data_IF_067243747925
#
_entry.id   IF_067243747925
#
_cell.length_a   1.000
_cell.length_b   1.000
_cell.length_c   1.000
_cell.angle_alpha   90.00
_cell.angle_beta   90.00
_cell.angle_gamma   90.00
#
_symmetry.space_group_name_H-M   'P 1'
#
loop_
_entity.id
_entity.type
_entity.pdbx_description
1 polymer ?
#
# COMPACT_ATOMS: atom_id res chain seq x y z
N UNK A 1 0.60 14.28 3.10
CA UNK A 1 -0.13 12.53 4.17
C UNK A 1 -0.08 11.82 3.26
N UNK A 2 0.32 10.60 3.01
CA UNK A 2 0.19 9.44 2.37
C UNK A 2 -0.98 8.88 3.03
N UNK A 3 -2.41 8.39 2.03
CA UNK A 3 -3.53 7.73 2.73
C UNK A 3 -3.04 6.35 1.69
N UNK A 4 -3.23 5.37 2.53
CA UNK A 4 -3.27 4.01 2.69
C UNK A 4 -4.46 3.56 2.69
N UNK A 5 -5.67 2.85 1.51
CA UNK A 5 -6.78 2.83 2.34
C UNK A 5 -6.94 1.13 1.64
N UNK A 6 -7.43 0.23 2.38
CA UNK A 6 -7.32 -1.18 2.18
C UNK A 6 -9.20 -1.77 1.87
N UNK A 7 -9.08 -2.29 0.79
CA UNK A 7 -10.70 -2.96 0.89
C UNK A 7 -10.47 -4.58 0.84
N UNK A 8 -11.32 -5.07 0.94
CA UNK A 8 -11.98 -6.83 0.82
C UNK A 8 -11.41 -7.11 -0.95
N UNK A 9 -11.81 -6.07 -2.13
CA UNK A 9 -11.25 -5.87 -3.67
C UNK A 9 -9.77 -5.52 -3.94
N UNK A 10 -9.55 -4.53 -3.19
CA UNK A 10 -7.98 -3.91 -3.71
C UNK A 10 -7.98 -3.19 -2.61
N UNK A 11 -6.59 -1.60 -3.16
CA UNK A 11 -6.09 -1.18 -2.11
C UNK A 11 -5.81 0.35 -2.82
N UNK A 12 -5.96 1.46 -2.30
CA UNK A 12 -5.07 2.22 -2.91
C UNK A 12 -3.88 2.99 -1.95
N UNK A 13 -3.53 3.89 -3.08
CA UNK A 13 -1.75 4.77 -2.00
C UNK A 13 -1.52 6.07 -2.52
N UNK A 14 -2.39 7.39 -1.62
CA UNK A 14 -2.49 8.74 -2.38
C UNK A 14 -1.62 9.39 -1.77
N UNK A 15 -0.84 10.86 -1.78
CA UNK A 15 -0.06 11.77 -1.58
C UNK A 15 1.39 10.98 -1.63
N UNK A 16 1.77 9.80 -2.33
CA UNK A 16 3.18 9.75 -2.07
C UNK A 16 4.16 9.99 -2.77
N UNK A 17 3.98 11.18 -3.79
CA UNK A 17 4.57 11.73 -4.20
C UNK A 17 4.77 13.59 -4.34
N UNK A 18 4.36 14.04 -3.19
CA UNK A 18 4.16 15.26 -3.27
C UNK A 18 5.83 15.44 -2.14
N UNK A 19 6.59 16.36 -2.36
CA UNK A 19 7.48 16.87 -1.74
C UNK A 19 7.06 18.42 -0.83
N UNK A 20 6.67 18.32 0.77
CA UNK A 20 6.26 19.65 1.30
C UNK A 20 7.31 19.79 2.62
N UNK A 21 7.61 18.59 2.94
CA UNK A 21 8.79 18.91 4.08
C UNK A 21 10.07 18.48 3.76
N UNK A 22 10.95 18.51 4.36
CA UNK A 22 12.44 17.87 4.32
C UNK A 22 12.21 16.91 5.50
N UNK A 23 12.61 15.86 5.10
CA UNK A 23 12.21 14.40 5.56
C UNK A 23 11.06 13.42 4.69
N UNK A 24 10.16 14.32 5.16
CA UNK A 24 9.13 13.33 4.06
C UNK A 24 9.35 12.18 2.82
N UNK A 25 10.72 12.98 1.79
CA UNK A 25 10.53 11.88 0.95
C UNK A 25 11.31 10.12 1.19
N UNK A 26 11.65 10.75 2.54
CA UNK A 26 12.15 8.64 3.26
C UNK A 26 10.66 8.04 3.38
N UNK A 27 9.94 8.54 3.85
CA UNK A 27 8.80 8.22 3.99
C UNK A 27 7.77 7.83 2.59
N UNK A 28 7.93 8.83 1.90
CA UNK A 28 7.29 8.81 0.19
C UNK A 28 7.92 7.66 -0.11
N UNK A 29 9.35 7.20 -0.01
CA UNK A 29 10.20 6.37 -0.55
C UNK A 29 10.01 4.86 0.05
N UNK A 30 9.87 4.84 1.46
CA UNK A 30 9.45 4.02 2.03
C UNK A 30 7.93 3.29 1.61
N UNK A 31 6.97 3.89 1.39
CA UNK A 31 5.60 3.07 0.97
C UNK A 31 5.97 2.80 -0.38
N UNK A 32 6.46 3.65 -1.26
CA UNK A 32 6.35 3.55 -2.40
C UNK A 32 7.18 2.16 -3.03
N UNK A 33 8.40 1.86 -2.59
CA UNK A 33 9.02 0.53 -1.82
C UNK A 33 7.74 -0.77 -1.44
N UNK A 34 7.36 -0.54 -0.59
CA UNK A 34 6.49 -1.51 0.06
C UNK A 34 5.02 -1.44 -0.89
N UNK A 35 4.62 -0.47 -1.55
CA UNK A 35 3.59 -0.86 -2.71
C UNK A 35 3.86 -1.27 -3.75
N UNK A 36 5.30 -1.39 -4.65
CA UNK A 36 5.73 -2.06 -5.57
C UNK A 36 5.84 -3.10 -5.43
N UNK A 37 7.06 -3.41 -4.03
CA UNK A 37 7.00 -4.67 -3.34
C UNK A 37 6.11 -5.72 -3.23
N UNK A 38 4.39 -5.24 -3.24
CA UNK A 38 3.60 -5.89 -3.00
C UNK A 38 3.05 -6.41 -4.52
N UNK A 39 2.78 -5.21 -5.14
CA UNK A 39 2.87 -5.74 -6.94
C UNK A 39 3.32 -6.84 -7.26
N UNK A 40 4.77 -6.83 -6.96
CA UNK A 40 6.10 -7.68 -7.76
C UNK A 40 5.97 -8.92 -7.19
N UNK A 41 5.65 -9.11 -5.78
CA UNK A 41 5.32 -10.35 -5.12
C UNK A 41 4.37 -10.86 -5.11
N UNK A 42 2.84 -10.45 -5.46
CA UNK A 42 2.07 -11.31 -6.04
C UNK A 42 2.11 -11.78 -7.28
N UNK A 43 2.31 -10.96 -8.24
CA UNK A 43 2.80 -11.47 -9.83
C UNK A 43 3.62 -12.52 -9.63
N UNK A 44 5.05 -12.42 -8.83
CA UNK A 44 5.67 -13.19 -8.86
C UNK A 44 5.76 -14.58 -7.82
N UNK A 45 4.93 -14.66 -6.58
CA UNK A 45 5.23 -15.11 -5.70
C UNK A 45 3.71 -16.23 -5.86
N UNK A 46 2.45 -15.59 -6.48
CA UNK A 46 1.45 -16.54 -6.50
C UNK A 46 0.87 -16.09 -7.86
N UNK A 47 -0.45 -17.31 -8.22
CA UNK A 47 -1.15 -17.10 -9.30
C UNK A 47 -2.23 -16.21 -9.41
N UNK A 48 -1.94 -15.11 -8.61
CA UNK A 48 -3.46 -14.41 -8.62
C UNK A 48 -3.10 -13.29 -9.07
N UNK A 49 -5.12 -13.13 -10.26
CA UNK A 49 -5.03 -11.83 -11.18
C UNK A 49 -5.14 -10.68 -10.38
N UNK A 50 -4.08 -9.49 -10.47
CA UNK A 50 -4.48 -8.32 -10.33
C UNK A 50 -4.41 -7.18 -11.50
N UNK A 51 -5.14 -6.42 -11.40
CA UNK A 51 -4.69 -5.01 -12.04
C UNK A 51 -4.19 -4.12 -11.21
N UNK A 52 -3.28 -3.05 -11.88
CA UNK A 52 -2.63 -2.17 -11.03
C UNK A 52 -2.36 -0.74 -11.90
N UNK A 53 -2.47 0.47 -11.55
CA UNK A 53 -2.29 1.38 -12.38
C UNK A 53 -1.12 2.11 -11.32
N UNK A 54 0.08 2.47 -11.85
CA UNK A 54 1.27 3.25 -10.95
C UNK A 54 0.97 4.36 -11.47
N UNK A 55 1.14 6.22 -10.98
CA UNK A 55 1.14 7.07 -11.41
C UNK A 55 2.06 8.05 -9.90
N UNK A 56 2.28 9.03 -10.61
CA UNK A 56 2.75 10.24 -9.93
C UNK A 56 1.68 10.26 -8.66
N UNK A 57 2.05 9.80 -7.56
CA UNK A 57 1.22 10.46 -6.13
C UNK A 57 -0.13 9.39 -5.93
N UNK A 58 -0.51 8.47 -6.64
CA UNK A 58 -1.65 7.76 -6.91
C UNK A 58 -1.14 6.31 -7.44
N UNK A 59 -1.22 5.00 -6.11
CA UNK A 59 -1.33 4.05 -7.15
C UNK A 59 -2.74 3.33 -6.45
N UNK A 60 -3.14 2.24 -7.71
CA UNK A 60 -4.31 1.73 -7.52
C UNK A 60 -3.87 0.27 -7.84
N UNK A 61 -4.78 -0.58 -6.71
CA UNK A 61 -4.20 -1.99 -7.27
C UNK A 61 -5.57 -3.25 -6.95
N UNK A 62 -5.84 -3.20 -7.93
CA UNK A 62 -7.12 -4.26 -8.01
C UNK A 62 -7.01 -5.75 -7.96
N UNK A 63 -7.55 -6.54 -6.92
CA UNK A 63 -7.80 -7.79 -7.19
C UNK A 63 -9.17 -8.33 -6.68
N UNK A 64 -9.40 -9.58 -7.25
CA UNK A 64 -10.34 -10.39 -6.88
C UNK A 64 -10.31 -11.62 -6.35
N UNK A 65 -10.80 -12.16 -5.28
CA UNK A 65 -10.71 -13.40 -4.52
C UNK A 65 -9.21 -13.98 -4.28
N UNK A 66 -8.32 -13.06 -3.67
CA UNK A 66 -6.91 -13.51 -3.56
C UNK A 66 -6.79 -14.39 -2.89
N UNK A 67 -6.02 -15.80 -3.27
CA UNK A 67 -5.56 -16.74 -2.85
C UNK A 67 -5.15 -16.78 -1.74
N UNK A 68 -4.71 -17.67 -0.53
CA UNK A 68 -4.00 -17.02 1.01
C UNK A 68 -2.57 -17.21 0.64
N UNK A 69 -2.10 -16.71 -0.16
CA UNK A 69 -0.74 -16.51 -0.28
C UNK A 69 -1.09 -14.66 -0.84
N UNK A 70 -1.75 -14.66 -1.49
CA UNK A 70 -1.93 -13.45 -1.61
C UNK A 70 -2.17 -12.57 -0.90
N UNK A 71 -3.76 -12.91 -0.04
CA UNK A 71 -3.56 -12.19 1.29
C UNK A 71 -2.88 -11.92 2.11
N UNK A 72 -1.76 -12.80 2.61
CA UNK A 72 -0.72 -13.01 3.46
C UNK A 72 0.57 -11.88 2.98
N UNK A 73 0.23 -11.88 1.39
CA UNK A 73 0.81 -10.82 1.06
C UNK A 73 0.66 -9.33 1.59
N UNK A 74 -0.85 -8.95 1.36
CA UNK A 74 -1.45 -7.69 1.50
C UNK A 74 -1.53 -7.61 3.11
N UNK A 75 -1.62 -8.89 3.86
CA UNK A 75 -1.72 -8.38 5.06
C UNK A 75 -0.22 -7.94 5.81
N UNK A 76 0.49 -8.68 5.36
CA UNK A 76 2.16 -8.06 5.39
C UNK A 76 2.71 -6.79 4.84
N UNK A 77 2.35 -6.15 4.02
CA UNK A 77 2.05 -5.19 3.19
C UNK A 77 1.03 -4.06 4.61
N UNK A 78 -0.09 -4.64 4.76
CA UNK A 78 -0.82 -3.84 5.80
C UNK A 78 -0.12 -3.57 7.42
N UNK A 79 0.56 -4.36 8.15
CA UNK A 79 1.39 -4.60 8.97
C UNK A 79 2.34 -3.68 9.01
N UNK A 80 3.40 -3.79 7.54
CA UNK A 80 4.36 -2.43 7.27
C UNK A 80 3.89 -1.30 7.09
N UNK A 81 2.86 -0.87 6.41
CA UNK A 81 2.58 0.52 6.12
C UNK A 81 1.99 0.96 7.64
N UNK A 82 1.60 0.04 8.25
CA UNK A 82 0.47 0.35 10.15
C UNK A 82 2.01 0.55 10.81
N UNK A 83 2.67 -0.14 10.66
CA UNK A 83 4.21 0.43 11.30
C UNK A 83 4.76 1.76 11.00
N UNK A 84 5.08 2.00 9.87
CA UNK A 84 5.59 3.65 9.50
C UNK A 84 4.51 4.47 9.94
N UNK A 85 3.10 4.48 9.55
CA UNK A 85 2.16 5.27 10.58
C UNK A 85 2.64 4.87 12.22
N UNK A 86 2.17 4.18 13.11
CA UNK A 86 3.15 4.35 14.30
C UNK A 86 4.13 4.86 14.56
N UNK A 87 5.29 4.98 13.86
CA UNK A 87 6.11 5.46 14.05
C UNK A 87 6.44 7.24 13.73
N UNK A 88 5.60 7.27 13.00
CA UNK A 88 5.93 9.02 12.30
C UNK A 88 4.71 9.72 13.01
N UNK A 89 3.55 9.02 12.93
CA UNK A 89 1.96 9.17 13.10
C UNK A 89 1.04 9.55 11.95
N UNK A 90 -0.28 9.66 12.61
CA UNK A 90 -1.41 10.07 11.38
C UNK A 90 -1.36 11.04 10.45
N UNK A 91 -0.06 12.19 10.93
CA UNK A 91 -0.35 13.58 9.92
C UNK A 91 0.63 13.44 8.72
N UNK A 92 1.44 12.13 8.68
CA UNK A 92 2.11 11.96 7.45
C UNK A 92 1.92 10.50 6.35
N UNK A 93 1.29 9.47 7.52
CA UNK A 93 0.63 8.34 6.45
C UNK A 93 -0.61 7.96 7.19
N UNK A 94 -1.46 7.42 6.65
CA UNK A 94 -2.56 6.99 7.54
C UNK A 94 -3.17 6.05 6.74
N UNK A 95 -3.44 4.82 7.60
CA UNK A 95 -3.76 3.31 6.85
C UNK A 95 -5.34 3.29 7.50
N UNK A 96 -5.77 3.09 6.45
CA UNK A 96 -7.25 2.67 6.81
C UNK A 96 -8.23 1.26 5.86
N UNK A 97 -9.26 0.73 6.46
CA UNK A 97 -9.17 -0.35 6.48
C UNK A 97 -11.00 -0.93 6.29
N UNK A 98 -11.39 -0.82 5.66
CA UNK A 98 -12.87 -1.21 5.11
C UNK A 98 -13.73 -2.47 5.71
N UNK A 99 -14.54 -2.12 6.42
CA UNK A 99 -15.49 -3.03 7.10
C UNK A 99 -15.67 -4.38 6.16
N UNK A 100 -14.90 -5.44 7.56
CA UNK A 100 -15.31 -6.90 6.91
C UNK A 100 -13.92 -7.38 6.02
N UNK A 101 -13.02 -6.89 6.33
CA UNK A 101 -11.31 -7.34 5.41
C UNK A 101 -11.02 -8.21 7.23
#
# INVERSE_FOLDING_TARGET
MIAVHITTTGLTVDGHAEYAKIGNDIICAAVSVLTQGLVHSLKSLTNDEIAYRIDDGHVDIEYKDLSERGCLLVDSFFIAASDIQCTYGTDYVQVTVADGR
#
